data_IF_264156529015
#
_entry.id   IF_264156529015
#
_cell.length_a   1.000
_cell.length_b   1.000
_cell.length_c   1.000
_cell.angle_alpha   90.00
_cell.angle_beta   90.00
_cell.angle_gamma   90.00
#
_symmetry.space_group_name_H-M   'P 1'
#
loop_
_entity.id
_entity.type
_entity.pdbx_description
1 polymer ?
#
# COMPACT_ATOMS: atom_id res chain seq x y z
N UNK A 1 -25.40 -12.35 11.87
CA UNK A 1 -24.20 -11.94 11.64
C UNK A 1 -24.55 -10.17 12.58
N UNK A 2 -23.65 -9.67 13.47
CA UNK A 2 -23.75 -8.52 14.31
C UNK A 2 -23.66 -7.53 13.57
N UNK A 3 -24.18 -6.36 13.55
CA UNK A 3 -23.95 -5.50 13.08
C UNK A 3 -23.83 -4.12 13.93
N UNK A 4 -22.43 -3.62 13.44
CA UNK A 4 -21.82 -2.57 14.01
C UNK A 4 -21.50 -1.13 13.03
N UNK A 5 -21.77 -0.08 13.72
CA UNK A 5 -21.89 1.11 13.33
C UNK A 5 -20.56 1.49 13.41
N UNK A 6 -20.06 2.25 12.74
CA UNK A 6 -18.83 2.79 12.82
C UNK A 6 -18.24 3.83 11.62
N UNK A 7 -18.51 4.95 11.90
CA UNK A 7 -18.24 6.20 10.77
C UNK A 7 -16.64 5.91 10.19
N UNK A 8 -16.26 5.77 9.18
CA UNK A 8 -14.87 5.78 8.54
C UNK A 8 -14.33 7.06 8.64
N UNK A 9 -15.34 8.16 8.96
CA UNK A 9 -14.59 9.49 8.85
C UNK A 9 -14.73 10.17 10.15
N UNK A 10 -14.98 9.13 11.46
CA UNK A 10 -15.01 9.39 12.90
C UNK A 10 -13.76 9.92 12.95
N UNK A 11 -13.34 10.87 13.99
CA UNK A 11 -12.03 11.18 14.23
C UNK A 11 -11.27 10.82 15.23
N UNK A 12 -12.39 9.53 16.20
CA UNK A 12 -11.45 9.13 16.95
C UNK A 12 -10.98 7.71 16.44
N UNK A 13 -11.97 7.13 15.51
CA UNK A 13 -11.66 5.80 15.23
C UNK A 13 -10.15 6.10 14.27
N UNK A 14 -10.18 7.15 13.28
CA UNK A 14 -9.26 7.36 12.61
C UNK A 14 -7.68 7.15 13.39
N UNK A 15 -7.93 7.58 14.51
CA UNK A 15 -6.13 8.23 15.28
C UNK A 15 -6.46 6.42 15.88
N UNK A 16 -7.18 5.69 16.14
CA UNK A 16 -7.47 4.56 16.90
C UNK A 16 -8.60 3.45 16.45
N UNK A 17 -8.23 2.70 15.46
CA UNK A 17 -8.81 1.91 14.62
C UNK A 17 -9.42 0.72 15.60
N UNK A 18 -8.31 -0.02 16.69
CA UNK A 18 -8.57 -1.21 16.95
C UNK A 18 -9.11 -1.68 17.88
N UNK A 19 -9.55 -0.63 19.02
CA UNK A 19 -10.80 -1.07 19.41
C UNK A 19 -12.01 -1.22 19.19
N UNK A 20 -12.49 -1.14 17.82
CA UNK A 20 -13.65 -1.46 16.47
C UNK A 20 -13.83 -2.64 16.35
N UNK A 21 -12.25 -2.93 16.07
CA UNK A 21 -11.83 -4.57 15.42
C UNK A 21 -11.86 -5.43 16.24
N UNK A 22 -11.60 -5.20 17.69
CA UNK A 22 -11.72 -6.04 18.94
C UNK A 22 -13.14 -6.33 18.61
N UNK A 23 -14.05 -5.66 18.91
CA UNK A 23 -15.22 -6.15 18.70
C UNK A 23 -15.90 -6.57 17.85
N UNK A 24 -15.75 -6.28 16.82
CA UNK A 24 -16.06 -7.31 15.23
C UNK A 24 -15.27 -8.64 15.73
N UNK A 25 -13.96 -8.68 15.56
CA UNK A 25 -13.80 -10.49 16.22
C UNK A 25 -14.26 -10.84 17.03
N UNK A 26 -14.49 -10.27 18.43
CA UNK A 26 -15.48 -10.85 19.09
C UNK A 26 -17.08 -11.45 18.54
N UNK A 27 -17.27 -10.85 18.10
CA UNK A 27 -18.62 -11.45 17.34
C UNK A 27 -18.64 -12.31 16.51
N UNK A 28 -17.81 -12.37 16.03
CA UNK A 28 -17.29 -13.91 15.36
C UNK A 28 -16.34 -13.95 14.00
N UNK A 29 -16.71 -14.68 13.12
CA UNK A 29 -15.63 -14.98 12.11
C UNK A 29 -16.33 -13.67 10.87
N UNK A 30 -17.17 -13.66 10.61
CA UNK A 30 -17.81 -12.20 9.68
C UNK A 30 -19.07 -11.69 10.99
N UNK A 31 -19.07 -10.19 10.67
CA UNK A 31 -19.76 -8.98 11.23
C UNK A 31 -19.80 -8.12 10.44
N UNK A 32 -21.07 -7.42 10.48
CA UNK A 32 -21.85 -6.55 9.27
C UNK A 32 -21.32 -5.00 9.98
N UNK A 33 -20.46 -4.51 9.19
CA UNK A 33 -20.49 -3.10 9.22
C UNK A 33 -21.48 -2.22 8.36
N UNK A 34 -22.49 -1.54 9.27
CA UNK A 34 -23.54 -0.92 8.83
C UNK A 34 -22.56 0.56 7.57
N UNK A 35 -21.58 1.35 7.99
CA UNK A 35 -21.69 2.32 7.06
C UNK A 35 -20.74 1.97 5.92
N UNK A 36 -20.44 0.75 5.62
CA UNK A 36 -20.10 0.28 4.59
C UNK A 36 -20.68 -0.71 3.87
N UNK A 37 -21.69 -1.19 4.41
CA UNK A 37 -23.26 -1.96 4.20
C UNK A 37 -22.90 -2.87 3.63
N UNK A 38 -21.62 -3.52 3.88
CA UNK A 38 -20.95 -4.87 4.10
C UNK A 38 -20.91 -6.38 5.03
N UNK A 39 -20.52 -7.40 4.79
CA UNK A 39 -19.82 -7.92 5.76
C UNK A 39 -18.39 -8.03 5.71
N UNK A 40 -18.01 -7.99 7.19
CA UNK A 40 -16.34 -7.39 7.14
C UNK A 40 -15.55 -9.02 7.91
N UNK A 41 -14.56 -9.05 8.04
CA UNK A 41 -13.75 -10.03 8.47
C UNK A 41 -12.50 -9.54 9.47
N UNK A 42 -12.20 -10.10 10.77
CA UNK A 42 -11.55 -8.93 11.39
C UNK A 42 -10.69 -10.32 12.03
N UNK A 43 -10.82 -11.90 11.98
CA UNK A 43 -9.50 -12.77 12.52
C UNK A 43 -8.78 -13.01 11.38
N UNK A 44 -7.49 -13.21 12.06
CA UNK A 44 -6.13 -13.63 11.02
C UNK A 44 -6.63 -14.72 10.23
N UNK A 45 -7.48 -15.63 10.20
CA UNK A 45 -7.52 -17.16 9.99
C UNK A 45 -8.71 -16.73 8.91
N UNK A 46 -10.00 -16.11 8.92
CA UNK A 46 -11.12 -15.36 8.19
C UNK A 46 -10.32 -14.78 7.06
N UNK A 47 -9.84 -13.33 7.28
CA UNK A 47 -9.23 -12.75 6.68
C UNK A 47 -7.86 -13.70 5.64
N UNK A 48 -6.51 -14.23 5.95
CA UNK A 48 -6.28 -15.06 5.04
C UNK A 48 -6.61 -16.20 4.21
N UNK A 49 -7.90 -16.80 4.36
CA UNK A 49 -8.52 -17.71 4.20
C UNK A 49 -9.18 -16.69 2.68
N UNK A 50 -10.28 -15.93 3.00
CA UNK A 50 -11.01 -15.51 2.03
C UNK A 50 -9.67 -14.72 0.78
N UNK A 51 -8.46 -13.86 1.81
CA UNK A 51 -7.81 -13.31 0.52
C UNK A 51 -6.94 -14.59 -0.43
N UNK A 52 -7.32 -15.60 -0.21
CA UNK A 52 -6.81 -16.75 -1.04
C UNK A 52 -7.92 -17.90 -1.81
N UNK A 53 -9.14 -17.06 -1.47
CA UNK A 53 -10.00 -18.11 -1.36
C UNK A 53 -10.44 -17.37 -3.23
N UNK A 54 -9.99 -17.90 -4.70
CA UNK A 54 -10.53 -17.97 -5.70
C UNK A 54 -11.88 -17.28 -6.23
N UNK A 55 -12.89 -17.74 -5.43
CA UNK A 55 -14.27 -17.51 -5.46
C UNK A 55 -14.60 -15.66 -4.90
N UNK A 56 -13.82 -15.19 -4.39
CA UNK A 56 -13.63 -13.62 -4.01
C UNK A 56 -12.48 -13.33 -4.77
N UNK A 57 -12.98 -12.23 -6.03
CA UNK A 57 -12.17 -11.50 -6.58
C UNK A 57 -12.15 -9.68 -6.42
N UNK A 58 -11.40 -9.17 -7.07
CA UNK A 58 -11.48 -7.73 -7.13
C UNK A 58 -12.19 -7.09 -7.93
N UNK A 59 -12.45 -7.59 -9.35
CA UNK A 59 -13.19 -6.97 -10.07
C UNK A 59 -14.63 -7.30 -9.97
N UNK A 60 -15.04 -6.24 -10.13
CA UNK A 60 -16.91 -6.25 -10.09
C UNK A 60 -17.34 -6.86 -10.99
N UNK A 61 -18.73 -7.29 -10.23
CA UNK A 61 -18.83 -8.79 -11.52
C UNK A 61 -20.32 -7.64 -12.43
N UNK A 62 -20.95 -6.38 -11.71
CA UNK A 62 -21.68 -5.58 -12.33
C UNK A 62 -21.21 -4.13 -11.91
N UNK A 63 -20.21 -3.74 -13.10
CA UNK A 63 -19.25 -2.59 -12.68
C UNK A 63 -20.32 -1.42 -13.30
N UNK A 64 -20.24 -0.68 -11.92
CA UNK A 64 -21.36 0.80 -12.34
C UNK A 64 -21.00 1.37 -13.83
N UNK A 65 -21.94 2.77 -14.41
CA UNK A 65 -21.70 3.08 -15.40
C UNK A 65 -21.11 3.89 -15.20
N UNK A 66 -19.59 4.28 -15.48
CA UNK A 66 -18.72 5.24 -15.30
C UNK A 66 -19.05 6.67 -15.89
N UNK A 67 -19.21 7.94 -14.97
CA UNK A 67 -19.55 9.28 -15.65
C UNK A 67 -18.91 9.21 -16.67
N UNK A 68 -18.43 9.85 -17.41
CA UNK A 68 -18.16 10.71 -18.89
C UNK A 68 -16.60 11.61 -18.42
N UNK A 69 -16.75 12.09 -17.39
CA UNK A 69 -15.77 13.00 -16.35
C UNK A 69 -14.55 12.22 -16.03
N UNK A 70 -15.06 10.75 -15.46
CA UNK A 70 -13.94 10.04 -15.17
C UNK A 70 -13.39 9.34 -16.29
N UNK A 71 -13.20 9.84 -17.57
CA UNK A 71 -12.97 8.83 -18.59
C UNK A 71 -11.15 9.08 -18.67
N UNK A 72 -10.54 9.91 -18.04
CA UNK A 72 -9.06 9.68 -18.13
C UNK A 72 -8.71 9.04 -17.29
N UNK A 73 -9.36 9.22 -16.21
CA UNK A 73 -8.92 8.05 -15.48
C UNK A 73 -9.32 6.49 -15.36
N UNK A 74 -10.21 6.14 -15.91
CA UNK A 74 -10.45 4.75 -16.61
C UNK A 74 -10.03 4.14 -17.65
N UNK A 75 -9.67 4.95 -18.60
CA UNK A 75 -8.53 4.77 -19.69
C UNK A 75 -7.28 3.70 -19.22
N UNK A 76 -6.83 4.17 -17.52
CA UNK A 76 -6.03 3.60 -16.90
C UNK A 76 -5.96 2.53 -16.73
N UNK A 77 -7.34 2.75 -15.54
CA UNK A 77 -7.55 1.50 -14.16
C UNK A 77 -7.96 0.65 -15.05
N UNK A 78 -8.94 0.29 -16.02
CA UNK A 78 -8.89 -0.71 -17.19
C UNK A 78 -7.95 -2.03 -17.61
N UNK A 79 -7.20 -1.17 -17.36
CA UNK A 79 -5.81 -1.81 -17.69
C UNK A 79 -4.78 -2.33 -16.84
N UNK A 80 -5.08 -1.42 -15.46
CA UNK A 80 -4.35 -1.94 -13.95
C UNK A 80 -4.57 -3.16 -13.65
N UNK A 81 -3.69 -4.14 -13.55
CA UNK A 81 -3.77 -5.24 -12.96
C UNK A 81 -4.44 -5.24 -11.28
N UNK A 82 -4.42 -4.56 -11.06
CA UNK A 82 -4.95 -3.74 -9.14
C UNK A 82 -6.02 -4.85 -9.16
N UNK A 83 -6.92 -4.24 -10.26
CA UNK A 83 -8.74 -4.40 -10.36
C UNK A 83 -9.03 -5.98 -11.28
N UNK A 84 -7.86 -6.25 -11.67
CA UNK A 84 -8.32 -7.45 -13.03
C UNK A 84 -8.25 -8.52 -12.15
N UNK A 85 -9.25 -9.87 -12.68
CA UNK A 85 -8.98 -11.46 -12.55
C UNK A 85 -8.24 -11.83 -13.85
N UNK A 86 -8.02 -13.03 -13.57
CA UNK A 86 -7.78 -13.83 -14.36
C UNK A 86 -8.66 -14.47 -15.60
N UNK A 87 -8.57 -14.75 -16.65
CA UNK A 87 -7.11 -14.36 -17.08
C UNK A 87 -5.92 -13.06 -17.28
N UNK A 88 -6.44 -12.27 -17.57
CA UNK A 88 -6.04 -10.77 -18.04
C UNK A 88 -4.92 -10.25 -16.81
N UNK A 89 -5.25 -10.56 -15.36
CA UNK A 89 -4.45 -10.34 -14.42
C UNK A 89 -3.38 -11.32 -14.35
N UNK A 90 -3.47 -12.50 -14.35
CA UNK A 90 -2.25 -13.39 -14.53
C UNK A 90 -1.25 -13.17 -16.03
N UNK A 91 -1.82 -13.07 -16.88
CA UNK A 91 -1.21 -12.68 -18.21
C UNK A 91 -0.17 -11.08 -17.88
N UNK A 92 -0.95 -10.26 -17.24
CA UNK A 92 -0.28 -9.38 -17.17
C UNK A 92 0.77 -9.62 -16.11
N UNK A 93 0.37 -9.49 -14.91
CA UNK A 93 1.21 -9.81 -13.66
C UNK A 93 2.72 -10.50 -14.37
N UNK A 94 2.18 -11.79 -14.65
CA UNK A 94 3.71 -12.93 -15.30
C UNK A 94 4.32 -11.79 -16.35
N UNK A 95 4.18 -11.18 -17.00
CA UNK A 95 5.04 -10.14 -18.07
C UNK A 95 6.06 -9.32 -16.85
N UNK A 96 5.07 -8.42 -15.84
CA UNK A 96 5.71 -7.54 -14.56
C UNK A 96 6.40 -8.43 -13.86
N UNK A 97 6.25 -9.63 -13.44
CA UNK A 97 7.05 -10.35 -12.64
C UNK A 97 8.78 -10.90 -13.12
N UNK A 98 8.65 -10.77 -14.74
CA UNK A 98 9.85 -10.78 -15.06
C UNK A 98 10.75 -9.79 -15.60
N UNK A 99 10.27 -8.61 -15.39
CA UNK A 99 10.94 -7.42 -15.30
C UNK A 99 11.23 -7.07 -14.16
N UNK A 100 10.25 -7.53 -13.15
CA UNK A 100 10.44 -7.28 -11.42
C UNK A 100 11.54 -8.33 -11.14
N UNK A 101 12.38 -8.60 -11.13
CA UNK A 101 12.73 -10.20 -10.84
C UNK A 101 13.29 -9.79 -9.11
N UNK A 102 13.65 -10.77 -8.81
CA UNK A 102 13.93 -10.83 -7.03
C UNK A 102 15.58 -10.65 -7.04
N UNK A 103 16.47 -10.89 -8.16
CA UNK A 103 17.49 -10.21 -8.33
C UNK A 103 17.80 -9.29 -8.41
N UNK A 104 16.92 -8.24 -9.81
CA UNK A 104 17.28 -6.86 -9.34
C UNK A 104 16.35 -6.15 -8.72
N UNK A 105 15.68 -6.30 -7.92
CA UNK A 105 15.17 -6.05 -6.06
C UNK A 105 16.15 -5.75 -5.51
N UNK A 106 16.66 -7.11 -4.97
CA UNK A 106 18.04 -7.00 -4.20
C UNK A 106 19.38 -6.48 -4.51
N UNK A 107 19.70 -5.62 -5.79
CA UNK A 107 20.08 -5.35 -6.45
C UNK A 107 20.04 -3.74 -5.87
N UNK A 108 19.21 -3.30 -5.69
CA UNK A 108 18.44 -2.06 -5.28
C UNK A 108 19.25 -1.33 -4.25
N UNK A 109 19.15 -2.41 -3.22
CA UNK A 109 19.80 -2.54 -1.72
C UNK A 109 20.62 -1.12 -0.91
N UNK A 110 21.96 -1.13 -1.96
CA UNK A 110 22.81 -0.43 -2.01
C UNK A 110 22.37 0.87 -2.41
N UNK A 111 21.74 1.08 -3.46
CA UNK A 111 21.20 2.53 -3.94
C UNK A 111 20.65 3.21 -3.39
N UNK A 112 19.31 2.41 -2.95
CA UNK A 112 18.28 2.73 -1.38
C UNK A 112 19.25 3.41 -0.22
N UNK A 113 20.24 2.78 0.38
CA UNK A 113 21.10 3.08 1.56
C UNK A 113 22.09 4.42 1.19
N UNK A 114 22.20 4.14 0.18
CA UNK A 114 23.06 5.97 -0.21
C UNK A 114 22.07 6.62 -0.34
N UNK A 115 20.56 6.51 -1.20
CA UNK A 115 19.75 7.65 -0.77
C UNK A 115 19.41 7.89 0.05
N UNK A 116 19.04 6.85 1.36
CA UNK A 116 18.61 7.47 2.64
C UNK A 116 19.85 8.38 3.33
N UNK A 117 20.85 7.75 3.12
CA UNK A 117 21.94 8.58 3.70
C UNK A 117 22.21 10.01 3.25
N UNK A 118 22.08 10.42 1.97
CA UNK A 118 22.12 11.17 1.27
C UNK A 118 20.68 12.48 1.83
N UNK A 119 19.74 11.88 2.03
CA UNK A 119 18.56 12.47 2.40
C UNK A 119 18.88 13.20 3.93
N UNK A 120 19.13 12.13 4.64
CA UNK A 120 19.85 12.46 6.25
C UNK A 120 20.85 13.97 6.16
N UNK A 121 21.70 13.45 5.37
CA UNK A 121 22.31 14.65 5.07
C UNK A 121 21.90 16.02 4.64
N UNK A 122 20.95 16.21 4.26
CA UNK A 122 19.82 17.23 4.03
C UNK A 122 19.29 17.63 5.23
N UNK A 123 18.50 16.83 6.28
CA UNK A 123 18.03 17.39 7.31
C UNK A 123 18.22 18.67 7.57
N UNK A 124 16.95 19.44 8.17
CA UNK A 124 17.52 20.74 8.19
C UNK A 124 17.78 20.71 10.05
N UNK A 125 18.37 21.42 10.62
CA UNK A 125 18.84 21.87 11.85
C UNK A 125 17.71 22.20 12.89
N UNK A 126 17.45 21.76 14.02
CA UNK A 126 16.42 21.88 14.91
C UNK A 126 15.55 20.96 14.70
N UNK A 127 14.28 21.22 14.81
CA UNK A 127 12.79 20.50 14.72
C UNK A 127 12.40 20.55 13.19
N UNK A 128 11.93 19.36 12.64
CA UNK A 128 11.57 19.25 11.64
C UNK A 128 10.36 18.00 10.98
N UNK A 129 10.01 17.96 10.37
CA UNK A 129 8.85 17.02 10.17
C UNK A 129 9.66 15.83 9.19
N UNK A 130 9.84 14.78 9.80
CA UNK A 130 10.58 13.69 9.26
C UNK A 130 9.85 13.21 7.91
N UNK A 131 8.54 13.07 8.06
CA UNK A 131 7.96 12.48 6.78
C UNK A 131 8.50 13.68 4.87
N UNK A 132 7.96 14.70 5.09
CA UNK A 132 8.89 15.48 4.51
C UNK A 132 10.20 15.38 4.04
N UNK A 133 11.06 15.32 5.05
CA UNK A 133 12.25 14.99 4.87
C UNK A 133 13.20 13.69 4.78
N UNK A 134 12.26 12.77 4.97
CA UNK A 134 13.18 11.65 4.67
C UNK A 134 11.72 10.27 3.95
N UNK A 135 10.66 10.18 4.44
CA UNK A 135 9.91 9.08 4.57
C UNK A 135 9.39 8.87 3.46
N UNK A 136 8.64 10.64 2.42
CA UNK A 136 8.43 10.96 1.32
C UNK A 136 9.33 10.89 0.13
N UNK A 137 10.15 11.36 0.31
CA UNK A 137 11.19 11.49 -0.57
C UNK A 137 12.11 10.00 -1.02
N UNK A 138 12.11 9.15 0.15
CA UNK A 138 12.87 8.30 -0.23
C UNK A 138 12.30 6.67 -1.13
N UNK A 139 10.94 6.78 -0.71
CA UNK A 139 10.60 5.48 -1.83
C UNK A 139 9.80 6.37 -3.30
N UNK A 140 9.79 7.45 -3.30
CA UNK A 140 9.45 8.31 -4.78
C UNK A 140 10.29 8.28 -5.49
N UNK A 141 12.10 8.25 -4.84
CA UNK A 141 12.97 8.22 -6.12
C UNK A 141 13.39 7.11 -6.41
N UNK A 142 13.16 6.04 -5.12
CA UNK A 142 13.76 4.62 -5.58
C UNK A 142 12.56 3.94 -7.04
N UNK A 143 11.15 4.26 -6.59
CA UNK A 143 10.35 3.77 -8.13
C UNK A 143 10.76 4.30 -9.12
N UNK A 144 11.10 5.70 -8.95
CA UNK A 144 12.07 6.72 -10.04
C UNK A 144 12.56 6.37 -11.18
N UNK A 145 13.93 5.79 -10.21
CA UNK A 145 14.89 5.24 -10.58
C UNK A 145 14.88 3.85 -10.83
N UNK A 146 13.85 3.34 -10.65
CA UNK A 146 13.53 1.65 -11.14
C UNK A 146 12.51 1.80 -12.36
N UNK A 147 12.10 2.49 -12.64
CA UNK A 147 10.92 3.07 -14.15
C UNK A 147 11.98 3.13 -15.16
N UNK A 148 13.24 4.24 -14.75
CA UNK A 148 13.76 4.56 -15.22
C UNK A 148 13.40 6.48 -15.36
N UNK A 149 12.72 6.99 -14.93
CA UNK A 149 12.48 8.20 -14.86
C UNK A 149 13.06 9.26 -14.24
N UNK A 150 13.48 10.61 -14.32
CA UNK A 150 14.31 11.40 -14.27
C UNK A 150 13.36 11.70 -12.47
N UNK A 151 14.75 11.74 -11.43
CA UNK A 151 14.39 11.72 -10.61
C UNK A 151 13.72 13.16 -9.49
N UNK A 152 14.37 14.46 -10.46
CA UNK A 152 13.50 15.55 -10.63
C UNK A 152 12.16 15.86 -10.70
N UNK A 153 11.64 14.83 -11.48
CA UNK A 153 10.20 14.55 -12.08
C UNK A 153 9.09 14.50 -10.73
N UNK A 154 10.33 13.82 -9.79
CA UNK A 154 9.37 12.96 -8.67
C UNK A 154 8.50 13.97 -7.90
N UNK A 155 8.53 15.03 -8.03
CA UNK A 155 7.45 15.92 -7.12
C UNK A 155 6.03 15.97 -7.99
N UNK A 156 6.23 16.06 -9.30
CA UNK A 156 5.32 15.48 -10.25
C UNK A 156 4.42 14.67 -10.56
N UNK A 157 5.17 13.75 -10.46
CA UNK A 157 4.64 12.14 -10.51
C UNK A 157 3.80 11.78 -9.00
N UNK A 158 4.34 12.65 -7.67
CA UNK A 158 3.81 12.53 -6.44
C UNK A 158 2.59 13.38 -7.06
N UNK A 159 2.09 14.25 -6.90
CA UNK A 159 1.19 15.48 -7.64
C UNK A 159 -0.06 14.69 -8.20
N UNK A 160 0.23 13.71 -9.11
CA UNK A 160 -0.26 12.94 -10.03
C UNK A 160 -0.71 11.78 -9.32
N UNK A 161 0.00 10.84 -8.90
CA UNK A 161 -0.21 9.71 -8.15
C UNK A 161 -1.43 10.54 -6.71
N UNK A 162 -1.04 11.11 -5.83
CA UNK A 162 -1.90 11.29 -5.15
C UNK A 162 -3.19 12.20 -5.67
N UNK A 163 -3.56 12.47 -6.96
CA UNK A 163 -5.06 12.78 -7.68
C UNK A 163 -5.49 11.54 -7.57
N UNK A 164 -4.75 10.34 -8.08
CA UNK A 164 -5.37 9.52 -8.72
C UNK A 164 -6.08 8.49 -7.61
N UNK A 165 -4.88 8.67 -6.42
CA UNK A 165 -5.35 7.69 -5.10
C UNK A 165 -6.50 8.22 -4.34
N UNK A 166 -6.58 9.51 -4.97
CA UNK A 166 -8.25 10.13 -4.46
C UNK A 166 -9.45 9.52 -4.72
N UNK A 167 -9.22 8.73 -5.64
CA UNK A 167 -10.29 8.16 -6.09
C UNK A 167 -10.60 6.64 -5.37
N UNK A 168 -9.82 6.61 -4.73
CA UNK A 168 -10.26 5.15 -3.83
C UNK A 168 -10.81 5.35 -2.02
N UNK A 169 -11.18 7.10 -1.81
CA UNK A 169 -11.31 7.53 -0.68
C UNK A 169 -12.96 7.27 -0.32
N UNK A 170 -13.51 7.08 0.56
CA UNK A 170 -15.19 7.16 0.40
C UNK A 170 -16.03 8.19 0.25
N UNK A 171 -15.00 9.52 0.81
CA UNK A 171 -15.60 10.68 0.73
C UNK A 171 -15.30 11.41 -0.20
N UNK A 172 -15.09 11.08 -1.27
CA UNK A 172 -14.36 11.39 -2.55
C UNK A 172 -15.55 12.69 -3.35
N UNK A 173 -14.69 13.97 -3.57
CA UNK A 173 -16.02 14.60 -4.20
C UNK A 173 -15.83 14.81 -6.10
N UNK A 174 -16.87 15.50 -6.91
CA UNK A 174 -16.81 15.71 -7.89
C UNK A 174 -15.73 16.25 -8.37
N UNK A 175 -14.58 17.25 -7.70
CA UNK A 175 -13.60 17.99 -7.76
C UNK A 175 -12.50 17.31 -7.78
N UNK A 176 -12.46 16.16 -6.88
CA UNK A 176 -11.18 15.07 -6.68
C UNK A 176 -11.42 13.91 -8.00
N UNK A 177 -12.63 13.60 -8.23
CA UNK A 177 -12.64 13.11 -9.58
C UNK A 177 -12.24 13.82 -10.83
N UNK A 178 -12.53 15.05 -10.89
CA UNK A 178 -12.06 15.83 -11.85
C UNK A 178 -10.65 15.68 -11.65
N UNK A 179 -9.77 16.00 -10.85
CA UNK A 179 -8.49 16.14 -10.47
C UNK A 179 -7.83 14.72 -11.01
N UNK A 180 -8.10 13.52 -10.75
CA UNK A 180 -8.05 12.28 -10.89
C UNK A 180 -7.83 12.13 -12.66
N UNK A 181 -8.85 12.30 -13.16
CA UNK A 181 -9.34 12.34 -14.47
C UNK A 181 -8.10 12.92 -15.60
N UNK A 182 -8.17 13.96 -15.15
CA UNK A 182 -6.77 15.11 -15.44
C UNK A 182 -5.51 14.35 -14.98
N UNK A 183 -5.19 14.59 -13.73
CA UNK A 183 -3.82 13.54 -13.80
C UNK A 183 -3.83 12.55 -14.09
N UNK A 184 -4.42 11.22 -14.56
CA UNK A 184 -4.05 10.43 -15.49
C UNK A 184 -4.02 10.62 -16.45
N UNK A 185 -4.67 11.35 -17.09
CA UNK A 185 -4.45 12.40 -18.41
C UNK A 185 -2.52 12.90 -19.08
N UNK A 186 -2.67 13.64 -17.63
CA UNK A 186 -1.31 14.29 -17.95
C UNK A 186 0.17 12.98 -17.63
N UNK A 187 -0.79 12.12 -16.45
CA UNK A 187 0.86 10.91 -16.65
C UNK A 187 0.98 10.16 -17.77
N UNK A 188 -0.26 9.60 -18.55
CA UNK A 188 -0.22 8.98 -19.72
C UNK A 188 0.73 9.67 -20.29
N UNK A 189 0.51 11.31 -20.95
CA UNK A 189 1.50 12.22 -21.42
C UNK A 189 2.86 11.83 -21.52
N UNK A 190 3.10 12.09 -20.27
CA UNK A 190 4.55 12.34 -19.81
C UNK A 190 5.11 11.19 -20.28
N UNK A 191 4.65 9.59 -19.64
CA UNK A 191 5.21 8.98 -20.19
C UNK A 191 5.65 8.05 -21.56
N UNK A 192 4.30 8.52 -22.49
CA UNK A 192 4.53 8.51 -24.04
C UNK A 192 5.85 9.35 -24.21
N UNK A 193 5.74 10.56 -24.02
CA UNK A 193 7.45 11.18 -23.87
C UNK A 193 8.61 10.39 -23.36
N UNK A 194 8.14 9.66 -22.19
CA UNK A 194 9.26 8.93 -21.87
C UNK A 194 10.06 7.66 -22.76
N UNK A 195 8.19 6.92 -22.91
CA UNK A 195 8.65 5.43 -23.86
C UNK A 195 9.01 6.23 -25.69
N UNK A 196 9.61 7.29 -25.98
CA UNK A 196 10.19 7.86 -27.15
C UNK A 196 11.88 7.29 -26.71
N UNK A 197 12.25 7.36 -25.92
CA UNK A 197 13.93 7.21 -25.64
C UNK A 197 13.83 7.08 -23.87
N UNK A 198 13.49 5.49 -23.90
CA UNK A 198 13.42 4.94 -22.37
C UNK A 198 15.13 5.03 -21.76
N UNK A 199 15.12 5.00 -20.83
CA UNK A 199 16.81 4.86 -20.06
C UNK A 199 17.21 3.14 -20.20
N UNK A 200 18.05 3.09 -20.64
CA UNK A 200 18.54 1.73 -21.03
C UNK A 200 18.48 1.07 -19.69
N UNK A 201 18.16 -0.32 -19.67
CA UNK A 201 17.58 -1.44 -18.33
C UNK A 201 16.95 -0.80 -17.42
N UNK A 202 16.01 0.04 -17.65
CA UNK A 202 15.18 0.60 -16.81
C UNK A 202 13.99 0.05 -16.82
N UNK A 203 13.10 -0.15 -16.15
CA UNK A 203 11.88 -1.29 -15.86
C UNK A 203 11.06 -1.31 -16.74
N UNK A 204 10.88 0.77 -17.45
CA UNK A 204 9.88 0.81 -18.75
C UNK A 204 10.41 0.29 -20.37
N UNK A 205 12.00 0.40 -20.56
CA UNK A 205 13.03 -0.11 -21.18
C UNK A 205 12.26 -1.43 -21.38
N UNK A 206 12.33 -2.75 -20.27
CA UNK A 206 11.79 -4.04 -20.67
C UNK A 206 10.58 -4.12 -20.78
N UNK A 207 9.60 -3.01 -20.38
CA UNK A 207 7.73 -3.61 -20.45
C UNK A 207 7.49 -2.73 -22.07
N UNK A 208 8.36 -1.97 -22.82
CA UNK A 208 8.30 -2.00 -23.76
C UNK A 208 9.17 -3.12 -24.88
N UNK A 209 10.03 -3.86 -24.22
CA UNK A 209 10.30 -5.04 -25.44
C UNK A 209 9.24 -5.73 -25.28
N UNK A 210 8.66 -5.82 -24.33
CA UNK A 210 7.44 -7.14 -23.93
C UNK A 210 6.63 -6.80 -24.86
N UNK A 211 6.17 -5.14 -25.12
CA UNK A 211 4.85 -4.87 -25.99
C UNK A 211 5.19 -4.93 -27.28
N UNK A 212 6.50 -5.11 -27.58
CA UNK A 212 7.05 -5.06 -29.11
C UNK A 212 6.88 -6.44 -29.49
N UNK A 213 7.19 -7.83 -28.05
CA UNK A 213 6.87 -8.90 -28.53
C UNK A 213 5.10 -9.13 -28.96
N UNK A 214 3.81 -8.42 -28.48
CA UNK A 214 2.52 -8.57 -28.59
C UNK A 214 2.62 -9.05 -27.20
N UNK A 215 2.76 -9.40 -26.08
CA UNK A 215 2.70 -9.61 -24.96
C UNK A 215 1.63 -8.74 -23.72
N UNK A 216 2.34 -7.43 -24.34
CA UNK A 216 1.67 -6.35 -23.57
C UNK A 216 0.90 -5.39 -24.72
N UNK A 217 -0.27 -4.73 -24.51
CA UNK A 217 -0.54 -3.85 -24.92
C UNK A 217 -0.24 -2.41 -24.79
N UNK A 218 -0.08 -1.53 -25.80
CA UNK A 218 0.94 0.06 -24.70
C UNK A 218 -0.13 0.57 -23.88
N UNK A 219 -1.29 0.31 -24.18
CA UNK A 219 -2.13 1.03 -22.68
C UNK A 219 -1.86 -0.08 -21.34
N UNK A 220 -1.47 -1.61 -21.52
CA UNK A 220 -1.52 -1.98 -20.60
C UNK A 220 0.05 -1.55 -20.15
N UNK A 221 1.14 -1.21 -20.65
CA UNK A 221 2.01 -0.64 -20.38
C UNK A 221 2.33 0.36 -19.80
N UNK A 222 1.59 1.08 -20.13
CA UNK A 222 1.30 2.84 -19.70
C UNK A 222 0.48 2.46 -18.28
N UNK A 223 -0.54 1.58 -17.90
CA UNK A 223 -1.49 1.73 -16.73
C UNK A 223 -0.49 0.68 -16.19
N UNK A 224 0.38 -0.05 -16.24
CA UNK A 224 1.63 -0.78 -15.43
C UNK A 224 2.73 0.23 -14.77
N UNK A 225 3.30 1.39 -15.18
CA UNK A 225 4.36 1.99 -14.91
C UNK A 225 3.27 3.50 -13.89
N UNK A 226 2.30 3.38 -14.12
CA UNK A 226 1.09 4.18 -13.40
C UNK A 226 0.96 3.70 -12.29
N UNK A 227 0.78 2.23 -12.36
CA UNK A 227 0.25 1.28 -11.15
C UNK A 227 1.65 1.25 -10.21
N UNK A 228 2.69 1.12 -10.71
CA UNK A 228 3.89 1.08 -9.92
C UNK A 228 4.47 2.11 -9.09
N UNK A 229 4.13 3.27 -9.63
CA UNK A 229 4.23 4.70 -8.96
C UNK A 229 3.32 4.73 -8.19
N UNK A 230 1.79 4.55 -7.87
CA UNK A 230 1.08 5.03 -7.49
C UNK A 230 1.12 4.00 -5.97
N UNK A 231 1.36 2.74 -6.17
CA UNK A 231 1.16 1.29 -5.31
C UNK A 231 2.80 1.75 -4.48
N UNK A 232 3.80 2.01 -5.30
CA UNK A 232 5.18 2.15 -4.66
C UNK A 232 5.45 2.71 -4.03
N UNK A 233 4.73 3.96 -3.50
CA UNK A 233 5.42 5.26 -2.42
C UNK A 233 4.42 5.20 -1.60
N UNK A 234 3.35 5.48 -1.55
CA UNK A 234 2.37 5.86 -0.84
C UNK A 234 2.24 4.82 0.28
N UNK A 235 2.04 3.50 0.13
CA UNK A 235 2.13 2.68 1.39
C UNK A 235 3.37 2.76 1.91
N UNK A 236 4.68 2.83 1.51
CA UNK A 236 5.70 2.47 2.03
C UNK A 236 6.11 4.17 3.00
N UNK A 237 6.07 5.38 2.81
CA UNK A 237 5.90 6.48 3.28
C UNK A 237 5.23 6.24 4.64
N UNK A 238 4.00 5.64 4.50
CA UNK A 238 3.01 5.63 5.53
C UNK A 238 3.43 4.88 6.55
N UNK A 239 4.27 3.49 5.81
CA UNK A 239 5.00 2.23 6.92
C UNK A 239 6.25 2.54 7.68
N UNK A 240 6.96 3.66 6.87
CA UNK A 240 8.34 4.48 7.35
C UNK A 240 7.82 5.15 8.75
N UNK A 241 6.26 5.96 8.66
CA UNK A 241 5.90 6.93 9.36
C UNK A 241 5.27 6.27 10.64
N UNK A 242 4.59 5.02 10.41
CA UNK A 242 4.08 4.26 11.68
C UNK A 242 5.16 3.69 12.47
N UNK A 243 6.19 3.18 11.75
CA UNK A 243 6.98 2.05 11.87
C UNK A 243 8.24 3.25 13.08
N UNK A 244 8.39 3.84 12.74
CA UNK A 244 9.75 5.05 12.98
C UNK A 244 8.80 5.34 14.43
N UNK A 245 7.69 6.16 14.69
CA UNK A 245 7.02 6.30 15.39
C UNK A 245 6.27 5.42 16.29
N UNK A 246 5.94 4.00 16.19
CA UNK A 246 6.07 2.58 16.65
C UNK A 246 7.47 2.71 17.53
N UNK A 247 8.68 2.50 16.86
CA UNK A 247 10.12 2.44 17.52
C UNK A 247 10.39 2.64 18.64
N UNK A 248 9.95 4.55 18.07
CA UNK A 248 10.60 5.49 19.39
C UNK A 248 9.70 5.26 20.75
N UNK A 249 8.69 5.34 20.55
CA UNK A 249 7.28 4.89 21.35
C UNK A 249 7.62 3.67 22.53
N UNK A 250 7.87 2.54 21.68
CA UNK A 250 8.04 1.47 21.93
C UNK A 250 9.84 1.23 23.06
N UNK A 251 10.26 2.25 22.75
CA UNK A 251 12.04 2.10 23.33
C UNK A 251 12.87 1.54 22.31
N UNK A 252 12.46 1.49 21.55
CA UNK A 252 12.98 0.58 20.75
C UNK A 252 14.18 1.33 19.26
N UNK A 253 14.30 2.65 19.34
CA UNK A 253 15.14 3.76 18.58
C UNK A 253 16.11 3.49 18.88
N UNK A 254 16.92 3.44 17.88
CA UNK A 254 18.72 2.89 17.77
C UNK A 254 19.33 1.68 18.26
N UNK A 255 18.25 0.47 18.13
CA UNK A 255 18.66 -0.45 18.27
C UNK A 255 18.65 -1.31 16.68
N UNK A 256 19.56 -2.83 16.47
CA UNK A 256 19.67 -3.00 15.17
C UNK A 256 18.79 -3.17 14.40
N UNK A 257 18.37 -2.79 13.18
CA UNK A 257 17.47 -2.91 12.54
C UNK A 257 17.77 -4.24 11.43
N UNK A 258 16.77 -5.25 11.93
CA UNK A 258 16.92 -6.33 11.03
C UNK A 258 15.99 -6.86 10.11
N UNK A 259 15.93 -7.90 9.03
CA UNK A 259 15.06 -8.11 8.31
C UNK A 259 13.30 -8.60 9.36
N UNK A 260 13.25 -8.99 10.32
CA UNK A 260 12.25 -9.43 11.53
C UNK A 260 12.02 -8.61 12.24
N UNK A 261 12.80 -7.47 12.71
CA UNK A 261 12.54 -5.94 12.88
C UNK A 261 11.60 -5.36 11.75
N UNK A 262 11.59 -5.53 10.94
CA UNK A 262 10.43 -5.00 9.57
C UNK A 262 9.23 -5.60 9.46
N UNK A 263 9.55 -6.98 9.49
CA UNK A 263 8.31 -7.79 9.81
C UNK A 263 7.45 -6.94 10.69
N UNK A 264 7.60 -6.97 12.23
CA UNK A 264 7.33 -5.97 13.09
C UNK A 264 6.76 -4.87 12.74
N UNK A 265 7.64 -4.23 12.40
CA UNK A 265 6.89 -2.63 12.00
C UNK A 265 6.10 -2.90 10.73
N UNK A 266 5.71 -3.70 9.65
CA UNK A 266 4.52 -4.25 8.80
C UNK A 266 3.60 -4.86 9.50
N UNK A 267 3.65 -5.29 10.68
CA UNK A 267 2.60 -5.96 11.32
C UNK A 267 1.97 -5.09 12.26
N UNK A 268 2.65 -4.40 12.83
CA UNK A 268 1.92 -3.58 14.33
C UNK A 268 0.94 -2.52 14.34
N UNK A 269 1.28 -2.25 12.83
CA UNK A 269 0.25 -0.50 12.16
C UNK A 269 0.64 -0.40 10.58
N UNK A 270 -0.10 -1.04 10.15
CA UNK A 270 0.46 -1.04 8.47
C UNK A 270 -0.64 -0.32 8.19
N UNK A 271 -0.11 0.65 7.19
CA UNK A 271 -1.09 1.53 6.46
C UNK A 271 -2.18 1.21 5.50
N UNK A 272 -2.88 -0.06 5.08
CA UNK A 272 -3.99 -0.07 4.63
C UNK A 272 -4.41 -1.00 5.87
N UNK A 273 -5.66 -0.95 6.34
CA UNK A 273 -6.52 -1.49 7.17
C UNK A 273 -7.47 -2.29 6.25
N UNK A 274 -7.88 -2.27 5.69
CA UNK A 274 -8.98 -3.31 4.65
C UNK A 274 -8.58 -2.83 3.20
N UNK A 275 -8.82 -4.48 2.65
CA UNK A 275 -9.32 -4.68 1.70
C UNK A 275 -10.67 -5.10 1.46
N UNK A 276 -10.73 -4.54 0.07
CA UNK A 276 -12.29 -5.61 -0.34
C UNK A 276 -12.27 -6.80 -1.52
N UNK A 277 -13.02 -7.49 -1.40
CA UNK A 277 -13.38 -8.71 -2.40
C UNK A 277 -14.92 -8.47 -2.61
N UNK A 278 -15.23 -8.98 -4.07
CA UNK A 278 -16.36 -9.19 -4.22
C UNK A 278 -16.70 -10.84 -5.06
N UNK A 279 -17.66 -11.44 -4.24
CA UNK A 279 -17.94 -12.99 -4.41
C UNK A 279 -18.36 -12.69 -6.04
N UNK A 280 -17.52 -14.02 -6.87
CA UNK A 280 -17.55 -14.12 -8.21
C UNK A 280 -18.89 -15.12 -8.78
N UNK A 281 -19.13 -15.76 -7.77
CA UNK A 281 -20.22 -16.71 -7.63
C UNK A 281 -20.80 -16.69 -6.73
N UNK A 282 -22.33 -17.05 -6.54
CA UNK A 282 -22.57 -17.77 -5.12
C UNK A 282 -22.19 -18.46 -4.53
N UNK A 283 -21.83 -17.90 -3.16
CA UNK A 283 -21.01 -19.07 -2.36
C UNK A 283 -21.12 -18.72 -0.84
N UNK A 284 -20.95 -19.97 -0.28
CA UNK A 284 -21.07 -19.58 1.43
C UNK A 284 -20.20 -19.96 2.52
N UNK A 285 -19.80 -18.98 2.84
CA UNK A 285 -18.37 -18.96 3.82
C UNK A 285 -18.98 -18.63 4.93
N UNK A 286 -18.22 -19.32 6.22
CA UNK A 286 -18.35 -18.91 7.51
C UNK A 286 -19.58 -18.62 7.97
N UNK A 287 -21.12 -19.60 7.28
CA UNK A 287 -22.16 -19.99 7.69
C UNK A 287 -22.78 -18.68 7.10
N UNK A 288 -22.43 -17.63 6.27
CA UNK A 288 -22.77 -16.82 5.52
C UNK A 288 -22.95 -16.78 4.29
N UNK A 289 -24.43 -16.47 3.20
CA UNK A 289 -24.25 -17.11 1.90
C UNK A 289 -24.14 -15.87 0.66
N UNK A 290 -22.86 -15.54 0.40
CA UNK A 290 -22.67 -14.42 -0.66
C UNK A 290 -23.26 -14.73 -2.16
N UNK A 291 -24.15 -13.63 -2.72
CA UNK A 291 -24.63 -14.01 -4.02
C UNK A 291 -23.46 -13.13 -4.59
N UNK A 292 -23.63 -13.39 -5.88
CA UNK A 292 -22.14 -13.08 -6.75
C UNK A 292 -22.49 -11.37 -6.86
N UNK A 293 -21.70 -11.07 -6.70
CA UNK A 293 -21.05 -9.33 -7.11
C UNK A 293 -21.19 -8.68 -5.24
N UNK A 294 -21.75 -9.90 -4.53
CA UNK A 294 -21.82 -8.96 -2.66
C UNK A 294 -20.16 -8.72 -2.70
N UNK A 295 -19.81 -8.18 -1.75
CA UNK A 295 -18.59 -7.34 -1.16
C UNK A 295 -18.72 -7.69 0.20
N UNK A 296 -17.08 -8.18 0.22
CA UNK A 296 -16.54 -8.40 1.88
C UNK A 296 -15.66 -7.94 2.17
N UNK A 297 -15.46 -6.65 3.24
CA UNK A 297 -14.20 -5.89 3.67
C UNK A 297 -13.33 -6.87 4.44
N UNK A 298 -11.58 -6.89 4.25
CA UNK A 298 -10.89 -7.59 4.76
C UNK A 298 -10.21 -7.38 5.46
N UNK A 299 -10.24 -6.82 6.90
CA UNK A 299 -9.69 -6.02 7.74
C UNK A 299 -8.24 -6.72 8.45
N UNK A 300 -7.17 -5.84 7.40
CA UNK A 300 -5.92 -6.26 7.68
C UNK A 300 -5.04 -5.88 8.87
N UNK A 301 -5.49 -4.58 9.67
CA UNK A 301 -4.88 -4.23 10.46
C UNK A 301 -5.75 -4.65 11.72
N UNK A 302 -6.51 -5.22 11.51
CA UNK A 302 -7.61 -6.11 12.50
C UNK A 302 -6.55 -7.70 12.69
N UNK A 303 -6.59 -8.12 11.57
CA UNK A 303 -5.45 -9.60 11.45
C UNK A 303 -4.59 -9.65 11.74
N UNK A 304 -3.59 -8.89 11.62
CA UNK A 304 -1.90 -8.48 12.47
C UNK A 304 -2.53 -8.37 13.57
N UNK A 305 -3.18 -7.89 14.42
CA UNK A 305 -3.50 -7.84 15.89
C UNK A 305 -4.26 -8.86 16.73
N UNK A 306 -4.16 -9.96 15.70
CA UNK A 306 -5.58 -11.21 15.92
C UNK A 306 -4.56 -11.85 17.23
N UNK A 307 -5.34 -11.41 18.64
CA UNK A 307 -4.54 -12.32 19.73
C UNK A 307 -4.66 -13.90 19.54
N UNK A 308 -5.45 -14.86 18.77
CA UNK A 308 -5.32 -16.04 18.15
C UNK A 308 -3.73 -16.23 17.28
N UNK A 309 -3.20 -15.08 16.64
CA UNK A 309 -2.27 -15.58 15.99
C UNK A 309 -0.54 -14.92 16.45
N UNK A 310 -1.15 -14.10 17.24
CA UNK A 310 0.03 -13.03 18.15
C UNK A 310 0.14 -12.73 19.51
N UNK A 311 0.92 -13.88 20.40
CA UNK A 311 0.71 -13.04 21.69
C UNK A 311 0.95 -11.51 22.03
N UNK A 312 0.07 -10.84 22.54
CA UNK A 312 0.07 -9.33 23.02
C UNK A 312 0.26 -8.65 21.70
N UNK A 313 -0.97 -8.79 21.10
CA UNK A 313 -0.34 -7.92 19.51
C UNK A 313 -1.09 -6.31 19.47
N UNK A 314 -0.71 -6.44 20.58
CA UNK A 314 -0.86 -4.64 20.57
C UNK A 314 0.12 -4.00 20.99
N UNK A 315 0.85 -4.85 21.53
CA UNK A 315 2.34 -4.38 22.18
C UNK A 315 3.71 -4.89 20.56
N UNK A 316 4.51 -3.43 20.84
CA UNK A 316 5.36 -3.31 19.42
C UNK A 316 6.35 -4.51 19.80
N UNK A 317 6.45 -5.99 19.35
CA UNK A 317 8.16 -6.60 20.44
C UNK A 317 9.16 -6.86 19.09
N UNK A 318 10.07 -6.10 19.31
CA UNK A 318 11.31 -6.15 18.34
C UNK A 318 11.40 -8.03 17.96
N UNK A 319 11.41 -8.64 18.70
CA UNK A 319 11.73 -9.86 19.30
C UNK A 319 10.55 -11.12 18.72
N UNK A 320 9.40 -10.65 17.86
CA UNK A 320 8.42 -12.22 17.46
C UNK A 320 8.72 -12.56 16.27
N UNK A 321 9.20 -11.71 15.52
CA UNK A 321 9.83 -12.22 13.94
C UNK A 321 11.17 -13.18 14.32
N UNK A 322 11.65 -14.71 13.99
CA UNK A 322 10.67 -15.14 12.58
C UNK A 322 9.40 -16.08 13.19
N UNK A 323 9.67 -16.21 14.72
CA UNK A 323 8.74 -17.54 15.04
C UNK A 323 7.20 -16.72 15.12
N UNK A 324 6.73 -15.82 14.65
CA UNK A 324 5.27 -15.77 14.59
C UNK A 324 5.03 -15.49 13.29
N UNK A 325 3.45 -15.41 12.95
CA UNK A 325 3.13 -15.91 11.28
C UNK A 325 3.01 -15.06 10.83
N UNK A 326 3.74 -14.13 9.47
CA UNK A 326 4.00 -13.69 8.96
C UNK A 326 2.75 -12.82 8.69
N UNK A 327 2.56 -11.43 8.39
CA UNK A 327 1.62 -10.33 8.66
C UNK A 327 0.89 -10.11 6.94
N UNK A 328 -0.68 -9.76 7.18
CA UNK A 328 -1.24 -9.81 6.12
C UNK A 328 -1.53 -8.59 5.31
N UNK A 329 -0.30 -7.44 5.70
CA UNK A 329 0.17 -6.61 5.16
C UNK A 329 -0.13 -6.11 4.07
N UNK A 330 0.46 -7.25 3.16
CA UNK A 330 1.10 -7.02 1.87
C UNK A 330 -0.60 -8.20 1.04
N UNK A 331 -1.40 -8.42 1.78
CA UNK A 331 -2.41 -9.57 1.44
C UNK A 331 -1.95 -10.37 1.44
N UNK A 332 -2.75 -11.26 0.67
CA UNK A 332 -2.33 -13.13 -0.18
C UNK A 332 -3.03 -13.41 -0.78
N UNK A 333 -2.40 -14.80 -1.74
CA UNK A 333 -3.12 -15.89 -2.56
C UNK A 333 -2.64 -14.66 -3.79
N UNK A 334 -3.64 -14.58 -5.07
CA UNK A 334 -3.60 -14.04 -6.34
C UNK A 334 -2.91 -12.72 -6.42
N UNK A 335 -3.61 -11.88 -5.40
CA UNK A 335 -3.18 -10.44 -5.42
C UNK A 335 -2.30 -10.19 -4.20
N UNK A 336 -1.36 -11.13 -4.20
CA UNK A 336 -0.21 -10.86 -2.90
C UNK A 336 0.68 -9.56 -3.59
N UNK A 337 1.15 -8.73 -2.80
CA UNK A 337 1.55 -7.12 -3.34
C UNK A 337 2.97 -7.77 -3.75
N UNK A 338 2.99 -7.22 -5.23
CA UNK A 338 3.97 -7.46 -6.21
C UNK A 338 5.24 -6.96 -5.67
N UNK A 339 4.72 -5.82 -5.24
CA UNK A 339 6.26 -4.62 -4.79
C UNK A 339 6.96 -5.00 -3.26
N UNK A 340 6.23 -5.80 -2.99
CA UNK A 340 7.03 -6.60 -1.00
C UNK A 340 8.19 -6.32 -0.74
N UNK A 341 8.83 -7.66 -1.54
CA UNK A 341 10.03 -7.45 -1.42
C UNK A 341 11.58 -6.46 -1.75
N UNK A 342 10.43 -5.13 -2.13
CA UNK A 342 11.07 -4.06 -2.64
C UNK A 342 10.93 -3.19 -1.16
N UNK A 343 9.39 -3.09 -1.10
CA UNK A 343 9.34 -2.01 0.17
C UNK A 343 10.03 -2.74 1.72
N UNK A 344 10.30 -4.02 1.46
CA UNK A 344 11.25 -4.92 2.80
C UNK A 344 12.61 -3.96 2.34
N UNK A 345 13.10 -4.14 1.61
CA UNK A 345 14.36 -3.42 1.27
C UNK A 345 14.15 -1.84 1.75
N UNK A 346 13.23 -1.16 1.29
CA UNK A 346 13.39 0.29 1.71
C UNK A 346 13.08 0.49 3.20
N UNK A 347 11.94 -0.24 3.26
CA UNK A 347 11.94 0.14 5.28
C UNK A 347 13.49 -0.49 5.74
N UNK A 348 14.24 -1.78 5.45
CA UNK A 348 15.35 -2.00 5.91
C UNK A 348 16.32 -0.99 5.92
N UNK A 349 16.41 -1.26 4.33
CA UNK A 349 17.98 0.14 4.87
C UNK A 349 17.88 1.80 4.99
N UNK A 350 15.90 2.24 5.06
CA UNK A 350 16.23 3.37 5.19
C UNK A 350 16.06 3.67 6.71
N UNK A 351 15.71 2.13 7.36
CA UNK A 351 14.99 2.39 9.11
C UNK A 351 16.78 2.26 9.51
N UNK A 352 17.77 0.98 9.08
CA UNK A 352 19.04 1.07 9.01
C UNK A 352 20.07 2.52 9.31
N UNK A 353 20.13 3.30 8.03
CA UNK A 353 20.68 4.91 7.37
C UNK A 353 19.66 5.61 8.95
N UNK A 354 18.80 5.67 8.71
CA UNK A 354 18.15 6.84 10.02
C UNK A 354 18.76 6.54 11.20
N UNK A 355 18.79 5.07 11.57
CA UNK A 355 18.61 4.81 13.20
C UNK A 355 20.40 5.03 13.63
N UNK A 356 21.33 4.33 12.73
CA UNK A 356 22.43 4.59 12.73
C UNK A 356 23.16 5.99 12.72
N UNK A 357 22.21 7.12 11.92
CA UNK A 357 23.10 8.47 11.64
C UNK A 357 22.14 9.30 12.55
N UNK A 358 21.13 9.27 13.30
CA UNK A 358 20.21 9.57 14.76
C UNK A 358 19.64 8.87 15.06
N UNK A 359 20.42 7.95 15.97
CA UNK A 359 20.10 7.08 17.23
C UNK A 359 19.23 8.02 18.25
N UNK A 360 19.83 9.29 18.40
CA UNK A 360 18.89 10.52 19.59
C UNK A 360 17.54 10.85 19.15
N UNK A 361 17.48 10.69 17.82
CA UNK A 361 15.73 11.18 17.47
C UNK A 361 14.67 10.58 18.65
N UNK A 362 13.67 11.75 18.58
CA UNK A 362 12.86 11.59 19.28
C UNK A 362 11.97 12.63 18.67
N UNK A 363 10.83 12.38 19.14
CA UNK A 363 9.49 12.84 18.71
C UNK A 363 9.19 13.77 19.84
N UNK A 364 9.32 15.38 19.07
CA UNK A 364 8.52 16.05 19.75
C UNK A 364 7.00 17.09 19.81
N UNK A 365 6.47 16.27 19.67
CA UNK A 365 4.82 16.08 20.13
C UNK A 365 4.04 14.66 19.30
N UNK A 366 2.67 14.28 19.84
CA UNK A 366 2.25 12.98 19.88
C UNK A 366 1.81 13.36 18.08
N UNK A 367 2.48 12.05 17.73
CA UNK A 367 2.08 12.08 16.35
C UNK A 367 0.24 11.73 16.37
N UNK A 368 -0.04 12.37 14.79
CA UNK A 368 -1.53 12.13 14.92
C UNK A 368 -1.23 11.67 12.93
N UNK A 369 -2.56 10.27 13.30
CA UNK A 369 -3.01 10.04 11.82
C UNK A 369 -3.89 11.08 11.18
N UNK A 370 -3.56 10.85 9.87
CA UNK A 370 -4.53 11.73 8.63
C UNK A 370 -6.10 11.45 8.55
N UNK A 371 -7.08 12.08 8.27
CA UNK A 371 -8.00 12.02 8.68
C UNK A 371 -8.93 11.32 7.19
N UNK A 372 -8.13 10.19 7.17
CA UNK A 372 -8.20 8.93 6.00
C UNK A 372 -8.12 7.79 6.01
N UNK A 373 -9.28 6.81 6.33
CA UNK A 373 -9.35 5.26 6.66
C UNK A 373 -8.34 4.91 5.92
N UNK A 374 -8.65 5.05 4.50
CA UNK A 374 -8.04 3.95 3.41
C UNK A 374 -6.69 3.79 3.42
N UNK A 375 -6.07 4.98 3.85
CA UNK A 375 -4.40 4.66 4.08
C UNK A 375 -4.67 5.46 5.86
N UNK A 376 -3.79 4.44 6.57
CA UNK A 376 -3.39 4.44 8.18
C UNK A 376 -2.25 4.80 8.13
N UNK A 377 -2.42 6.49 8.02
CA UNK A 377 -0.63 6.78 8.28
C UNK A 377 -0.90 8.75 9.17
N UNK A 378 0.63 8.82 9.32
CA UNK A 378 0.50 9.68 10.07
C UNK A 378 0.27 11.19 8.68
N UNK A 379 -0.14 12.18 8.97
CA UNK A 379 -0.19 13.02 8.62
C UNK A 379 1.22 14.46 8.83
N UNK A 380 1.97 13.87 9.73
CA UNK A 380 3.02 14.87 9.96
C UNK A 380 4.49 13.71 11.34
N UNK A 381 5.24 13.81 11.15
CA UNK A 381 6.51 13.24 12.48
C UNK A 381 7.32 14.43 12.51
N UNK A 382 6.70 14.74 13.72
CA UNK A 382 7.29 16.04 14.22
C UNK A 382 9.26 15.97 14.86
N UNK A 383 10.22 15.86 14.86
CA UNK A 383 11.01 15.17 15.53
C UNK A 383 12.73 16.08 15.63
N UNK A 384 13.16 15.88 16.48
CA UNK A 384 14.34 16.41 16.82
C UNK A 384 15.77 16.19 16.99
#
# INVERSE_FOLDING_TARGET
MDRFDQSPTDPAFLQDPYPFYDRLRAAGPLAWWTDYEMPVAASRAVVSALLRDRRFGREDPFPPVRPAHQAGFWSVEEHSMLELEPPRHTRLRSQVLRAFTSRRVAALGPEIATLAHGLIDGFPAGTFDLLDAFARPLPVRVIARLLGVPESDAPLLLGWSNAMVGMYQACRTHADELAAAQAATDFTTYLHDIFRAPTDDSLIAQLLAVAQDGKLSPEEVTATCILLLNAGHEATVHTLGNGISGLIAAGHWGTPVTPDLVEEVLRHDPPLHMFTRYATEDVEVQGHRFARGEQVGLLLGAANRDPAAYADPATFDATRFPDAPASTSFGAGLHFCLGAPLARLELLHGLQALSERRPDLRLTEPPRYADIYHFHGLRRLIVS
#
